data_IF_731190032333
#
_entry.id   IF_731190032333
#
_cell.length_a   1.000
_cell.length_b   1.000
_cell.length_c   1.000
_cell.angle_alpha   90.00
_cell.angle_beta   90.00
_cell.angle_gamma   90.00
#
_symmetry.space_group_name_H-M   'P 1'
#
loop_
_entity.id
_entity.type
_entity.pdbx_description
1 polymer ?
#
# COMPACT_ATOMS: atom_id res chain seq x y z
N UNK A 1 -24.91 -12.20 -8.27
CA UNK A 1 -23.75 -13.20 -8.54
C UNK A 1 -22.75 -11.72 -7.92
N UNK A 2 -21.99 -12.17 -7.21
CA UNK A 2 -21.10 -11.35 -5.97
C UNK A 2 -19.49 -11.39 -7.37
N UNK A 3 -18.86 -9.82 -7.42
CA UNK A 3 -18.31 -10.05 -8.19
C UNK A 3 -16.80 -9.73 -7.55
N UNK A 4 -16.19 -10.43 -7.35
CA UNK A 4 -14.99 -10.57 -6.37
C UNK A 4 -14.26 -8.56 -6.30
N UNK A 5 -14.04 -8.28 -5.25
CA UNK A 5 -13.17 -6.91 -5.24
C UNK A 5 -11.73 -6.90 -6.06
N UNK A 6 -11.94 -6.05 -6.72
CA UNK A 6 -11.20 -5.63 -7.73
C UNK A 6 -9.83 -5.03 -7.35
N UNK A 7 -8.24 -5.16 -7.44
CA UNK A 7 -7.43 -4.12 -6.90
C UNK A 7 -6.55 -3.59 -7.56
N UNK A 8 -6.43 -2.18 -7.31
CA UNK A 8 -5.96 -1.59 -8.74
C UNK A 8 -4.14 -0.59 -7.80
N UNK A 9 -3.20 -0.66 -8.71
CA UNK A 9 -2.70 0.03 -8.77
C UNK A 9 -2.63 1.48 -7.20
N UNK A 10 -1.76 1.58 -6.14
CA UNK A 10 -1.97 2.81 -5.57
C UNK A 10 -1.97 3.89 -5.45
N UNK A 11 -1.13 4.29 -7.05
CA UNK A 11 -0.85 5.87 -7.59
C UNK A 11 -0.81 5.62 -9.00
N UNK A 12 -1.07 6.76 -9.48
CA UNK A 12 -0.49 7.10 -11.15
C UNK A 12 0.55 7.23 -11.10
N UNK A 13 0.67 6.62 -11.96
CA UNK A 13 2.34 6.08 -12.40
C UNK A 13 3.69 5.76 -11.98
N UNK A 14 4.59 6.61 -11.19
CA UNK A 14 5.86 5.89 -10.62
C UNK A 14 6.50 4.98 -11.73
N UNK A 15 7.42 4.69 -11.06
CA UNK A 15 8.54 3.18 -11.93
C UNK A 15 9.03 2.37 -10.74
N UNK A 16 8.61 1.02 -11.62
CA UNK A 16 8.57 -0.28 -10.80
C UNK A 16 10.33 -0.19 -10.17
N UNK A 17 10.46 -0.21 -9.28
CA UNK A 17 12.10 -0.65 -8.64
C UNK A 17 12.41 -1.68 -7.62
N UNK A 18 11.16 -2.61 -7.18
CA UNK A 18 11.66 -3.36 -6.39
C UNK A 18 10.59 -4.52 -6.65
N UNK A 19 10.43 -6.09 -6.66
CA UNK A 19 9.67 -6.59 -6.74
C UNK A 19 9.41 -7.45 -5.26
N UNK A 20 8.25 -8.04 -5.16
CA UNK A 20 7.93 -9.16 -3.81
C UNK A 20 8.99 -10.38 -3.99
N UNK A 21 9.38 -10.90 -3.19
CA UNK A 21 9.92 -12.51 -2.53
C UNK A 21 11.33 -11.92 -1.97
N UNK A 22 12.06 -13.41 -1.89
CA UNK A 22 12.49 -12.84 -1.16
C UNK A 22 14.81 -12.13 -2.38
N UNK A 23 15.13 -11.79 -1.44
CA UNK A 23 16.03 -10.91 -2.10
C UNK A 23 17.19 -10.36 -0.88
N UNK A 24 18.37 -10.74 -1.50
CA UNK A 24 19.89 -10.21 -0.65
C UNK A 24 19.55 -11.13 0.80
N UNK A 25 18.47 -12.52 0.95
CA UNK A 25 18.84 -13.09 1.99
C UNK A 25 17.46 -12.62 2.92
N UNK A 26 16.85 -11.77 2.36
CA UNK A 26 15.65 -10.82 2.81
C UNK A 26 14.19 -10.93 2.16
N UNK A 27 13.13 -11.21 3.28
CA UNK A 27 11.75 -11.03 2.13
C UNK A 27 11.61 -9.70 2.27
N UNK A 28 11.13 -9.37 1.15
CA UNK A 28 10.58 -7.94 0.58
C UNK A 28 8.85 -8.76 0.55
N UNK A 29 8.46 -7.94 1.28
CA UNK A 29 6.77 -8.42 1.43
C UNK A 29 6.23 -7.67 0.51
N UNK A 30 6.31 -6.72 -0.32
CA UNK A 30 5.87 -5.86 -1.00
C UNK A 30 6.31 -5.26 -2.27
N UNK A 31 5.84 -4.71 -2.95
CA UNK A 31 6.71 -3.90 -3.86
C UNK A 31 6.71 -2.44 -3.91
N UNK A 32 7.96 -2.21 -4.86
CA UNK A 32 7.81 -0.19 -4.83
C UNK A 32 8.03 -0.14 -6.07
N UNK A 33 7.38 1.20 -5.85
CA UNK A 33 7.19 2.45 -6.73
C UNK A 33 8.26 3.66 -6.61
N UNK A 34 9.25 3.84 -7.39
CA UNK A 34 9.55 4.93 -7.13
C UNK A 34 8.94 6.61 -7.94
N UNK A 35 8.57 7.57 -6.47
CA UNK A 35 7.80 8.41 -7.32
C UNK A 35 8.18 9.75 -6.42
N UNK A 36 8.05 11.21 -6.95
CA UNK A 36 8.29 12.31 -5.76
C UNK A 36 7.26 12.38 -4.67
N UNK A 37 7.92 13.31 -3.93
CA UNK A 37 7.21 13.26 -2.63
C UNK A 37 6.27 13.92 -3.06
N UNK A 38 5.36 13.05 -2.60
CA UNK A 38 3.75 14.29 -2.54
C UNK A 38 2.88 13.52 -3.60
N UNK A 39 3.15 12.55 -4.33
CA UNK A 39 2.55 11.66 -5.02
C UNK A 39 1.25 11.16 -4.35
N UNK A 40 0.14 11.07 -5.36
CA UNK A 40 -1.20 10.96 -4.14
C UNK A 40 -0.91 9.15 -4.22
N UNK A 41 -1.51 8.27 -3.15
CA UNK A 41 -1.41 7.08 -2.86
C UNK A 41 -3.32 7.16 -2.88
N UNK A 42 -3.70 5.78 -3.57
CA UNK A 42 -4.68 5.87 -3.63
C UNK A 42 -5.28 4.57 -3.03
N UNK A 43 -6.37 4.11 -2.46
CA UNK A 43 -6.50 2.67 -1.99
C UNK A 43 -6.72 2.22 -3.08
N UNK A 44 -6.58 1.08 -2.67
CA UNK A 44 -5.97 0.07 -3.94
C UNK A 44 -7.33 -0.51 -4.06
N UNK A 45 -8.00 -1.02 -3.01
CA UNK A 45 -9.75 -1.32 -3.14
C UNK A 45 -10.52 -0.89 -1.84
N UNK A 46 -12.05 -1.08 -1.92
CA UNK A 46 -12.46 -0.57 -0.80
C UNK A 46 -12.91 -1.20 0.14
N UNK A 47 -12.13 -0.27 1.64
CA UNK A 47 -12.39 -1.20 2.87
C UNK A 47 -12.45 -0.10 4.16
N UNK A 48 -11.95 -0.59 5.31
CA UNK A 48 -12.17 -0.26 6.39
C UNK A 48 -10.75 0.57 6.65
N UNK A 49 -10.06 1.32 7.22
CA UNK A 49 -9.13 1.77 7.08
C UNK A 49 -8.61 1.38 8.83
N UNK A 50 -7.77 0.44 9.49
CA UNK A 50 -7.70 -0.46 10.39
C UNK A 50 -6.56 0.29 11.30
N UNK A 51 -5.53 1.01 10.81
CA UNK A 51 -4.37 1.85 11.13
C UNK A 51 -3.87 3.07 10.31
N UNK A 52 -3.48 4.23 10.82
CA UNK A 52 -3.16 5.35 10.23
C UNK A 52 -1.99 6.04 10.69
N UNK A 53 -0.59 5.75 10.38
CA UNK A 53 0.13 6.77 11.95
C UNK A 53 1.20 6.08 11.36
N UNK A 54 2.16 6.59 12.38
CA UNK A 54 3.69 6.00 12.14
C UNK A 54 4.48 4.79 12.60
N UNK A 55 4.66 3.86 12.58
CA UNK A 55 5.70 3.19 12.19
C UNK A 55 6.92 2.67 12.53
N UNK A 56 7.70 2.39 13.07
CA UNK A 56 9.24 1.92 12.78
C UNK A 56 9.52 1.21 11.47
N UNK A 57 10.29 1.33 10.61
CA UNK A 57 10.58 0.31 9.55
C UNK A 57 9.40 1.12 7.81
N UNK A 58 8.22 1.06 8.36
CA UNK A 58 6.89 1.84 7.66
C UNK A 58 7.27 3.24 7.60
N UNK A 59 7.55 3.57 8.38
CA UNK A 59 7.31 5.18 8.82
C UNK A 59 5.70 5.30 8.58
N UNK A 60 5.22 6.53 7.74
CA UNK A 60 3.81 6.80 8.32
C UNK A 60 3.37 5.83 7.05
N UNK A 61 2.40 4.83 7.87
CA UNK A 61 1.56 3.88 6.95
C UNK A 61 0.00 4.10 7.31
N UNK A 62 -0.98 3.13 6.69
CA UNK A 62 -1.97 3.19 6.13
C UNK A 62 -2.15 1.34 5.97
N UNK A 63 -2.89 1.05 6.60
CA UNK A 63 -3.61 -0.31 6.53
C UNK A 63 -5.07 -0.58 6.56
N UNK A 64 -5.57 -0.89 5.39
CA UNK A 64 -6.87 -0.87 5.19
C UNK A 64 -7.68 -2.77 5.15
N UNK A 65 -8.65 -2.82 5.61
CA UNK A 65 -9.39 -3.94 5.64
C UNK A 65 -10.19 -4.45 4.71
N UNK A 66 -10.59 -5.62 3.96
CA UNK A 66 -11.65 -5.61 2.95
C UNK A 66 -12.38 -6.07 3.00
N UNK A 67 -13.52 -6.13 2.30
CA UNK A 67 -14.89 -7.13 2.63
C UNK A 67 -14.48 -8.61 2.75
N UNK A 68 -13.54 -8.82 1.41
CA UNK A 68 -12.83 -10.16 1.15
C UNK A 68 -11.85 -10.93 2.32
N UNK A 69 -11.83 -10.15 3.35
CA UNK A 69 -10.70 -10.44 4.22
C UNK A 69 -9.30 -10.70 3.82
N UNK A 70 -8.97 -9.75 2.68
CA UNK A 70 -7.58 -8.93 3.01
C UNK A 70 -7.01 -8.06 3.57
N UNK A 71 -5.92 -7.87 3.37
CA UNK A 71 -5.10 -6.19 4.03
C UNK A 71 -4.39 -5.72 2.81
N UNK A 72 -4.61 -4.59 2.98
CA UNK A 72 -3.41 -3.91 2.43
C UNK A 72 -2.57 -2.60 2.76
N UNK A 73 -1.32 -2.19 2.55
CA UNK A 73 -0.32 -1.81 3.65
C UNK A 73 -0.07 -0.73 2.70
N UNK A 74 -0.23 0.56 2.98
CA UNK A 74 0.64 1.79 1.73
C UNK A 74 1.64 2.40 3.01
N UNK A 75 3.22 2.37 2.59
CA UNK A 75 4.33 2.89 3.41
C UNK A 75 5.00 4.00 3.11
N UNK A 76 5.95 4.93 3.87
CA UNK A 76 6.92 5.71 3.74
C UNK A 76 5.94 7.10 3.11
N UNK A 77 4.57 7.21 3.78
CA UNK A 77 3.78 8.59 3.29
C UNK A 77 4.73 9.64 3.88
N UNK A 78 4.23 10.49 3.01
CA UNK A 78 4.68 12.36 4.42
C UNK A 78 3.72 12.57 4.77
N UNK A 79 2.57 12.18 4.15
CA UNK A 79 1.22 13.02 4.89
C UNK A 79 0.30 11.59 4.70
N UNK A 80 -0.38 11.11 5.62
CA UNK A 80 -1.76 10.66 5.85
C UNK A 80 -2.81 11.43 5.58
N UNK A 81 -4.19 11.15 4.76
CA UNK A 81 -5.16 11.94 4.36
C UNK A 81 -6.59 11.19 5.13
N UNK A 82 -5.87 10.11 5.91
CA UNK A 82 -7.35 9.13 6.33
C UNK A 82 -7.08 8.56 7.87
N UNK A 83 -8.26 8.49 8.50
CA UNK A 83 -7.99 7.72 10.14
C UNK A 83 -8.36 6.27 10.01
N UNK A 84 -7.71 6.08 11.21
CA UNK A 84 -8.50 4.52 11.37
C UNK A 84 -9.72 4.47 12.00
N UNK A 85 -10.59 3.90 11.21
CA UNK A 85 -12.59 3.59 11.51
C UNK A 85 -12.55 3.87 10.43
N UNK A 86 -12.32 4.98 9.57
CA UNK A 86 -12.90 4.98 8.46
C UNK A 86 -13.26 4.32 7.12
N UNK A 87 -14.21 4.03 6.37
CA UNK A 87 -14.01 3.83 4.83
C UNK A 87 -13.45 4.41 4.01
N UNK A 88 -13.38 3.87 3.15
CA UNK A 88 -12.28 4.29 1.81
C UNK A 88 -12.94 3.44 1.23
N UNK A 89 -13.33 4.46 -0.75
CA UNK A 89 -13.92 3.41 -1.33
C UNK A 89 -12.12 3.57 -2.29
N UNK A 90 -12.52 2.32 -3.53
CA UNK A 90 -11.70 1.83 -4.07
C UNK A 90 -11.60 3.52 -5.10
N UNK A 91 -9.92 4.00 -5.08
CA UNK A 91 -9.25 4.98 -5.84
C UNK A 91 -9.23 5.94 -4.88
N UNK A 92 -9.76 6.33 -3.76
CA UNK A 92 -10.06 7.30 -2.98
C UNK A 92 -8.66 7.49 -2.79
N UNK A 93 -8.27 9.27 -2.30
CA UNK A 93 -6.47 9.61 -2.01
C UNK A 93 -6.78 9.35 -0.74
N UNK A 94 -5.40 8.56 -0.09
CA UNK A 94 -5.49 8.02 1.29
C UNK A 94 -4.72 8.35 1.66
N UNK A 95 -3.41 8.64 0.90
CA UNK A 95 -1.78 9.95 1.51
C UNK A 95 -1.25 10.35 0.32
N UNK A 96 -0.06 10.84 0.77
CA UNK A 96 1.05 11.52 -0.16
C UNK A 96 1.83 10.46 0.14
N UNK A 97 2.86 10.09 -0.87
CA UNK A 97 3.58 9.18 -0.77
C UNK A 97 5.19 10.08 -0.35
N UNK A 98 6.20 9.28 0.28
CA UNK A 98 7.32 10.27 0.80
C UNK A 98 8.18 9.28 0.79
N UNK A 99 9.29 9.45 2.20
CA UNK A 99 10.28 8.57 2.52
C UNK A 99 10.90 8.90 3.98
N UNK A 100 9.74 8.38 4.09
CA UNK A 100 9.71 8.34 6.38
C UNK A 100 10.13 7.13 6.41
N UNK A 101 10.35 6.85 7.24
CA UNK A 101 10.83 5.01 7.88
C UNK A 101 12.28 4.72 7.08
N UNK A 102 12.25 3.74 7.51
CA UNK A 102 13.25 3.05 6.55
C UNK A 102 13.52 2.92 4.97
N UNK A 103 13.74 4.25 4.49
CA UNK A 103 13.73 4.29 3.15
C UNK A 103 14.70 4.87 2.55
N UNK A 104 14.96 4.81 1.54
CA UNK A 104 16.33 5.01 0.73
C UNK A 104 16.11 5.73 -0.23
N UNK A 105 14.94 5.93 -0.43
CA UNK A 105 14.52 7.50 -1.26
C UNK A 105 12.84 8.01 -1.60
N UNK A 106 12.46 8.48 -2.68
CA UNK A 106 10.89 8.81 -2.28
C UNK A 106 10.53 7.41 -3.11
N UNK A 107 9.34 6.76 -2.61
CA UNK A 107 8.51 5.85 -2.96
C UNK A 107 7.67 5.20 -2.33
N UNK A 108 6.45 4.70 -3.30
CA UNK A 108 4.99 3.80 -2.71
C UNK A 108 5.70 2.65 -2.17
N UNK A 109 5.71 1.66 -0.70
CA UNK A 109 5.87 0.57 -0.94
C UNK A 109 4.26 -0.37 -0.78
N UNK A 110 3.64 -1.01 -1.37
CA UNK A 110 2.51 -1.42 -1.11
C UNK A 110 2.55 -2.95 -0.60
N UNK A 111 1.43 -3.52 -0.12
CA UNK A 111 1.68 -4.80 0.33
C UNK A 111 0.15 -5.33 0.44
N UNK A 112 -0.04 -6.86 0.07
CA UNK A 112 -1.14 -7.50 -0.04
C UNK A 112 -1.34 -8.64 0.88
N UNK A 113 -2.00 -8.86 1.91
CA UNK A 113 -2.02 -9.90 2.88
C UNK A 113 -3.58 -10.37 2.87
N UNK A 114 -3.31 -11.74 2.37
CA UNK A 114 -4.37 -12.84 2.39
C UNK A 114 -3.99 -13.46 3.41
N UNK A 115 -5.63 -13.48 5.06
CA UNK A 115 -5.00 -14.34 5.68
C UNK A 115 -3.67 -14.34 6.48
N UNK A 116 -3.80 -13.02 6.89
CA UNK A 116 -2.42 -12.66 7.50
C UNK A 116 -1.24 -12.35 6.93
N UNK A 117 -1.11 -13.31 6.16
CA UNK A 117 0.19 -13.89 4.84
C UNK A 117 0.17 -12.88 3.86
N UNK A 118 1.82 -12.34 3.90
CA UNK A 118 2.25 -11.13 2.74
C UNK A 118 2.25 -12.70 1.53
N UNK A 119 1.54 -11.65 0.18
CA UNK A 119 1.37 -11.97 -0.99
C UNK A 119 2.20 -11.28 -1.95
N UNK A 120 2.27 -11.56 -3.00
CA UNK A 120 2.51 -10.90 -4.13
C UNK A 120 1.69 -9.77 -5.06
N UNK A 121 2.27 -8.67 -4.74
CA UNK A 121 0.66 -7.65 -5.18
C UNK A 121 0.58 -7.66 -6.62
N UNK A 122 1.53 -7.60 -7.50
CA UNK A 122 1.29 -7.82 -9.02
C UNK A 122 0.53 -8.97 -9.41
N UNK A 123 0.00 -10.44 -8.64
CA UNK A 123 -1.16 -11.39 -8.78
C UNK A 123 -2.44 -10.61 -8.78
N UNK A 124 -2.69 -9.63 -8.22
CA UNK A 124 -3.45 -8.56 -7.76
C UNK A 124 -4.19 -7.43 -8.40
N UNK A 125 -3.40 -6.51 -8.77
CA UNK A 125 -3.67 -5.22 -9.13
C UNK A 125 -3.76 -5.66 -10.73
N UNK A 126 -4.37 -5.18 -11.42
CA UNK A 126 -4.66 -4.75 -12.45
C UNK A 126 -3.34 -3.62 -13.15
N UNK A 127 -3.54 -4.24 -14.90
CA UNK A 127 -2.18 -3.58 -14.89
C UNK A 127 -2.71 -2.32 -16.03
#
# INVERSE_FOLDING_TARGET
>A
TITPPTYIKPLAGGHFTSGFGRRWGRMHKGVDWGCPVGTTVYASSAGTVVSAGYSKGYGNNVVISHPDGRMTRYAHNSKLLVSAGQWVEQGQSIALSGSTGRSTGPHVHFEIYINGVAVNPLNYIGQ
#
